data_IF_344543397664
#
_entry.id   IF_344543397664
#
_cell.length_a   1.000
_cell.length_b   1.000
_cell.length_c   1.000
_cell.angle_alpha   90.00
_cell.angle_beta   90.00
_cell.angle_gamma   90.00
#
_symmetry.space_group_name_H-M   'P 1'
#
loop_
_entity.id
_entity.type
_entity.pdbx_description
1 polymer ?
#
# COMPACT_ATOMS: atom_id res chain seq x y z
N UNK A 1 -55.38 5.87 -9.42
CA UNK A 1 -53.93 6.46 -9.62
C UNK A 1 -53.51 7.08 -8.10
N UNK A 2 -52.74 6.09 -7.28
CA UNK A 2 -52.05 6.42 -5.95
C UNK A 2 -51.11 6.28 -6.10
N UNK A 3 -50.27 7.59 -5.41
CA UNK A 3 -48.89 8.60 -5.40
C UNK A 3 -48.01 6.93 -4.64
N UNK A 4 -47.68 6.11 -5.40
CA UNK A 4 -46.27 5.87 -4.14
C UNK A 4 -45.34 6.77 -3.71
N UNK A 5 -45.51 6.76 -2.65
CA UNK A 5 -44.43 7.68 -1.37
C UNK A 5 -43.32 6.62 -1.38
N UNK A 6 -42.38 6.85 -2.17
CA UNK A 6 -41.13 6.18 -1.91
C UNK A 6 -40.16 6.61 -0.89
N UNK A 7 -40.08 5.97 0.23
CA UNK A 7 -39.24 6.45 1.46
C UNK A 7 -38.32 7.26 1.44
N UNK A 8 -38.11 8.58 1.54
CA UNK A 8 -36.64 8.87 1.40
C UNK A 8 -36.38 8.48 3.15
N UNK A 9 -35.15 7.50 2.68
CA UNK A 9 -34.34 7.64 3.91
C UNK A 9 -33.36 8.68 4.15
N UNK A 10 -33.99 9.39 5.38
CA UNK A 10 -32.89 10.85 6.10
C UNK A 10 -32.01 10.01 5.99
N UNK A 11 -30.49 10.47 5.34
CA UNK A 11 -29.84 10.29 5.29
C UNK A 11 -29.17 10.99 6.43
N UNK A 12 -28.71 10.08 7.96
CA UNK A 12 -27.65 10.84 8.66
C UNK A 12 -27.17 11.55 8.50
N UNK A 13 -26.85 13.19 8.99
CA UNK A 13 -25.51 13.61 8.92
C UNK A 13 -24.22 12.43 9.16
N UNK A 14 -23.27 12.11 7.67
CA UNK A 14 -22.52 12.18 8.62
C UNK A 14 -21.01 12.60 9.39
N UNK A 15 -21.96 12.30 10.92
CA UNK A 15 -20.95 12.68 11.53
C UNK A 15 -19.07 12.55 11.31
N UNK A 16 -18.49 13.70 11.18
CA UNK A 16 -17.52 13.52 10.74
C UNK A 16 -16.71 13.13 12.65
N UNK A 17 -16.26 11.94 12.79
CA UNK A 17 -16.22 11.26 13.53
C UNK A 17 -14.84 11.34 13.54
N UNK A 18 -13.87 11.93 13.47
CA UNK A 18 -12.47 12.74 13.79
C UNK A 18 -11.63 12.11 14.65
N UNK A 19 -12.33 11.34 15.82
CA UNK A 19 -11.85 11.06 17.21
C UNK A 19 -11.20 9.85 16.74
N UNK A 20 -11.90 8.79 15.87
CA UNK A 20 -11.49 7.39 15.43
C UNK A 20 -10.75 7.34 14.47
N UNK A 21 -10.38 8.18 13.90
CA UNK A 21 -9.29 8.23 12.90
C UNK A 21 -8.24 8.90 13.76
N UNK A 22 -8.46 10.14 14.04
CA UNK A 22 -7.41 11.02 14.63
C UNK A 22 -6.94 10.99 16.23
N UNK A 23 -6.50 9.54 16.92
CA UNK A 23 -6.53 9.62 18.28
C UNK A 23 -4.46 9.38 18.81
N UNK A 24 -4.28 9.43 19.90
CA UNK A 24 -3.05 9.16 20.25
C UNK A 24 -2.80 7.99 19.78
N UNK A 25 -3.00 6.95 19.89
CA UNK A 25 -2.79 5.45 19.46
C UNK A 25 -2.35 5.77 17.92
N UNK A 26 -3.24 6.27 17.53
CA UNK A 26 -2.81 5.85 15.90
C UNK A 26 -1.89 7.34 15.22
N UNK A 27 -1.87 8.19 15.88
CA UNK A 27 -0.63 9.44 15.71
C UNK A 27 0.15 8.78 15.99
N UNK A 28 0.82 7.98 17.41
CA UNK A 28 1.93 7.16 17.49
C UNK A 28 2.39 6.27 16.16
N UNK A 29 1.30 5.32 16.12
CA UNK A 29 1.24 4.31 14.87
C UNK A 29 2.04 4.91 13.96
N UNK A 30 1.38 6.01 13.21
CA UNK A 30 1.87 6.95 12.16
C UNK A 30 3.25 7.33 12.36
N UNK A 31 3.20 7.63 13.64
CA UNK A 31 5.14 7.97 13.93
C UNK A 31 6.14 7.13 13.93
N UNK A 32 5.81 6.14 14.01
CA UNK A 32 6.99 4.83 13.96
C UNK A 32 6.75 4.57 12.58
N UNK A 33 5.86 4.62 11.76
CA UNK A 33 5.46 4.81 10.36
C UNK A 33 6.96 5.53 9.64
N UNK A 34 6.80 6.70 9.65
CA UNK A 34 7.62 8.25 9.52
C UNK A 34 8.41 7.69 9.85
N UNK A 35 9.25 7.25 10.94
CA UNK A 35 10.53 6.72 11.34
C UNK A 35 11.11 5.37 10.58
N UNK A 36 10.32 4.79 10.30
CA UNK A 36 10.33 2.94 9.45
C UNK A 36 10.87 3.69 8.21
N UNK A 37 10.05 4.56 7.67
CA UNK A 37 10.26 4.80 6.20
C UNK A 37 11.48 5.86 6.46
N UNK A 38 11.50 6.83 7.10
CA UNK A 38 13.23 7.94 7.05
C UNK A 38 13.79 6.43 6.91
N UNK A 39 14.64 5.80 7.93
CA UNK A 39 15.25 4.54 7.73
C UNK A 39 15.31 3.97 6.49
N UNK A 40 14.67 3.90 5.22
CA UNK A 40 15.07 3.41 4.21
C UNK A 40 15.77 4.80 3.63
N UNK A 41 16.00 5.96 3.86
CA UNK A 41 16.61 7.20 3.04
C UNK A 41 17.98 6.54 2.76
N UNK A 42 18.51 6.48 1.85
CA UNK A 42 19.99 5.99 1.36
C UNK A 42 21.16 7.48 1.20
N UNK A 43 22.59 7.51 2.15
CA UNK A 43 23.62 8.80 1.44
C UNK A 43 23.47 8.97 0.23
N UNK A 44 23.38 8.14 -0.66
CA UNK A 44 23.26 8.71 -2.16
C UNK A 44 21.99 8.53 -2.92
N UNK A 45 22.16 9.86 -3.56
CA UNK A 45 20.76 10.31 -4.14
C UNK A 45 20.59 9.36 -5.49
N UNK A 46 21.41 8.48 -6.02
CA UNK A 46 21.10 7.92 -7.25
C UNK A 46 20.88 6.50 -6.25
N UNK A 47 21.10 5.79 -5.42
CA UNK A 47 20.46 4.59 -4.72
C UNK A 47 19.65 5.09 -4.22
N UNK A 48 19.17 5.94 -3.60
CA UNK A 48 17.44 6.26 -3.04
C UNK A 48 16.57 6.49 -4.53
N UNK A 49 17.17 7.30 -5.62
CA UNK A 49 16.23 6.74 -6.40
C UNK A 49 15.50 5.77 -7.50
N UNK A 50 17.10 4.82 -7.32
CA UNK A 50 16.91 3.20 -7.75
C UNK A 50 15.91 2.61 -6.66
N UNK A 51 15.92 2.62 -5.58
CA UNK A 51 15.51 2.29 -4.63
C UNK A 51 13.66 1.76 -4.82
N UNK A 52 13.48 3.46 -4.81
CA UNK A 52 12.39 4.23 -5.54
C UNK A 52 11.22 3.50 -6.46
N UNK A 53 12.33 3.22 -7.94
CA UNK A 53 11.65 2.89 -8.95
C UNK A 53 11.30 1.46 -8.97
N UNK A 54 12.51 0.85 -8.11
CA UNK A 54 12.49 -0.94 -7.47
C UNK A 54 11.01 -1.07 -7.01
N UNK A 55 11.08 0.06 -5.66
CA UNK A 55 9.97 -0.17 -4.76
C UNK A 55 8.21 0.23 -5.56
N UNK A 56 8.79 1.12 -6.44
CA UNK A 56 7.48 0.96 -7.47
C UNK A 56 6.52 -0.12 -8.28
N UNK A 57 8.07 -0.82 -8.64
CA UNK A 57 7.52 -2.15 -9.54
C UNK A 57 6.66 -3.13 -8.55
N UNK A 58 7.07 -3.06 -7.12
CA UNK A 58 6.63 -3.90 -6.13
C UNK A 58 5.47 -3.56 -5.92
N UNK A 59 4.93 -2.50 -6.02
CA UNK A 59 3.48 -2.07 -5.42
C UNK A 59 2.66 -2.03 -6.20
N UNK A 60 3.01 -2.28 -7.46
CA UNK A 60 2.38 -3.13 -8.19
C UNK A 60 1.73 -4.21 -8.62
N UNK A 61 2.90 -5.26 -8.24
CA UNK A 61 2.43 -6.50 -7.86
C UNK A 61 1.85 -6.75 -6.55
N UNK A 62 1.87 -5.72 -5.29
CA UNK A 62 1.00 -5.79 -4.47
C UNK A 62 -0.78 -5.35 -4.62
N UNK A 63 -0.86 -4.47 -5.36
CA UNK A 63 -1.89 -4.23 -5.82
C UNK A 63 -2.85 -5.48 -6.30
N UNK A 64 -2.22 -6.02 -7.50
CA UNK A 64 -2.28 -7.55 -8.16
C UNK A 64 -2.87 -8.78 -7.00
N UNK A 65 -1.90 -8.38 -6.18
CA UNK A 65 -2.02 -9.42 -4.63
C UNK A 65 -3.55 -9.09 -4.24
N UNK A 66 -3.59 -7.98 -3.90
CA UNK A 66 -4.80 -7.51 -3.03
C UNK A 66 -6.27 -7.83 -4.10
N UNK A 67 -5.86 -7.78 -5.33
CA UNK A 67 -7.37 -7.57 -6.09
C UNK A 67 -7.79 -9.15 -6.58
N UNK A 68 -6.55 -10.25 -6.22
CA UNK A 68 -6.59 -11.81 -6.60
C UNK A 68 -7.50 -11.99 -5.48
N UNK A 69 -7.71 -11.47 -4.06
CA UNK A 69 -8.14 -12.35 -3.16
C UNK A 69 -9.28 -11.19 -2.56
N UNK A 70 -9.82 -12.00 -1.94
CA UNK A 70 -10.70 -10.97 -0.21
C UNK A 70 -10.35 -11.49 1.01
N UNK A 71 -9.38 -10.55 0.64
CA UNK A 71 -8.74 -10.06 2.17
C UNK A 71 -9.79 -9.57 3.24
N UNK A 72 -9.63 -9.85 4.32
CA UNK A 72 -11.12 -9.26 5.62
C UNK A 72 -9.49 -8.44 6.48
N UNK A 73 -10.29 -7.33 6.93
CA UNK A 73 -9.26 -6.80 7.77
C UNK A 73 -8.09 -7.68 8.76
N UNK A 74 -8.57 -8.58 9.35
CA UNK A 74 -7.97 -9.75 10.22
C UNK A 74 -7.23 -10.21 9.41
N UNK A 75 -6.88 -10.97 8.52
CA UNK A 75 -6.38 -11.82 7.63
C UNK A 75 -5.02 -11.34 6.58
N UNK A 76 -5.42 -9.89 6.87
CA UNK A 76 -4.69 -9.50 5.49
C UNK A 76 -3.04 -9.48 5.65
N UNK A 77 -2.58 -9.56 4.84
CA UNK A 77 -1.22 -9.38 4.93
C UNK A 77 -0.52 -7.98 4.78
N UNK A 78 0.69 -7.85 5.30
CA UNK A 78 1.52 -6.75 5.48
C UNK A 78 2.27 -6.69 3.91
N UNK A 79 2.46 -5.51 3.68
CA UNK A 79 3.45 -5.61 2.42
C UNK A 79 4.88 -5.42 2.88
N UNK A 80 6.12 -5.39 2.06
CA UNK A 80 7.40 -5.12 2.60
C UNK A 80 7.31 -3.81 3.11
N UNK A 81 8.23 -2.89 3.58
CA UNK A 81 8.62 -1.74 4.04
C UNK A 81 8.88 -0.85 2.99
N UNK A 82 9.43 -1.54 1.70
CA UNK A 82 9.74 -0.42 0.75
C UNK A 82 7.39 -0.36 0.02
N UNK A 83 7.29 -1.22 -0.40
CA UNK A 83 6.03 -1.00 -0.77
C UNK A 83 4.68 -0.57 0.23
N UNK A 84 4.79 -0.52 1.39
CA UNK A 84 4.50 0.26 2.59
C UNK A 84 4.80 1.90 1.91
N UNK A 85 5.97 2.10 1.85
CA UNK A 85 5.91 3.26 1.66
C UNK A 85 5.27 3.97 0.44
N UNK A 86 5.49 3.08 -0.19
CA UNK A 86 4.79 3.50 -2.17
C UNK A 86 3.01 3.77 -1.71
N UNK A 87 2.55 2.80 -0.71
CA UNK A 87 1.23 2.40 -0.73
C UNK A 87 0.99 3.54 -0.05
N UNK A 88 1.33 3.92 1.09
CA UNK A 88 1.19 5.66 2.14
C UNK A 88 1.51 6.77 1.46
N UNK A 89 2.43 6.56 0.37
CA UNK A 89 2.62 8.14 -0.24
C UNK A 89 1.04 8.20 -1.47
N UNK A 90 1.11 6.91 -1.88
CA UNK A 90 -0.50 7.27 -2.70
C UNK A 90 -1.35 7.30 -2.02
N UNK A 91 -1.64 7.12 -0.53
CA UNK A 91 -2.66 7.51 0.40
C UNK A 91 -3.19 8.87 0.48
N UNK A 92 -1.47 9.53 0.27
CA UNK A 92 -1.82 10.84 0.54
C UNK A 92 -2.09 11.73 -0.45
N UNK A 93 -3.10 11.05 -1.71
CA UNK A 93 -3.68 11.69 -2.37
C UNK A 93 -5.42 11.32 -2.44
N UNK A 94 -6.12 11.22 -1.76
CA UNK A 94 -6.88 10.24 -1.39
C UNK A 94 -8.21 10.13 -2.85
N UNK A 95 -8.59 11.10 -3.30
CA UNK A 95 -9.29 10.94 -4.38
C UNK A 95 -8.50 9.89 -5.60
N UNK A 96 -7.31 10.59 -6.05
CA UNK A 96 -6.47 10.01 -7.00
C UNK A 96 -6.29 8.05 -6.67
N UNK A 97 -5.94 7.83 -5.66
CA UNK A 97 -6.37 6.60 -4.67
C UNK A 97 -7.33 6.32 -4.85
N UNK A 98 -8.73 6.91 -4.52
CA UNK A 98 -9.50 5.93 -4.73
C UNK A 98 -10.31 5.79 -6.25
N UNK A 99 -10.15 6.68 -7.07
CA UNK A 99 -10.00 6.48 -8.69
C UNK A 99 -9.29 5.00 -9.42
N UNK A 100 -8.07 5.22 -8.90
CA UNK A 100 -7.13 4.24 -9.10
C UNK A 100 -7.82 2.75 -8.79
N UNK A 101 -8.15 3.13 -7.23
CA UNK A 101 -9.01 1.39 -6.42
C UNK A 101 -10.04 1.19 -7.65
N UNK A 102 -10.75 1.85 -8.13
CA UNK A 102 -11.90 1.79 -8.69
C UNK A 102 -11.71 1.27 -10.24
N UNK A 103 -10.38 1.81 -10.79
CA UNK A 103 -10.26 1.33 -12.17
C UNK A 103 -9.19 -0.01 -11.73
N UNK A 104 -8.79 -0.65 -10.90
CA UNK A 104 -7.89 -2.02 -10.69
C UNK A 104 -8.88 -2.68 -10.66
N UNK A 105 -10.00 -2.87 -8.98
CA UNK A 105 -10.77 -3.80 -9.00
C UNK A 105 -11.95 -3.80 -9.09
N UNK A 106 -13.06 -4.72 -9.03
CA UNK A 106 -14.42 -4.55 -9.08
C UNK A 106 -14.87 -3.97 -8.17
N UNK A 107 -15.94 -2.59 -8.27
CA UNK A 107 -16.51 -1.76 -7.45
C UNK A 107 -17.42 -3.05 -6.35
N UNK A 108 -17.75 -3.68 -6.42
CA UNK A 108 -18.60 -4.66 -5.58
C UNK A 108 -17.30 -5.33 -4.24
N UNK A 109 -15.90 -5.16 -4.74
CA UNK A 109 -14.69 -5.80 -3.89
C UNK A 109 -14.86 -4.71 -2.73
N UNK A 110 -14.69 -5.30 -1.59
CA UNK A 110 -14.59 -3.54 -0.40
C UNK A 110 -12.57 -3.50 -0.95
N UNK A 111 -12.21 -2.60 -0.72
CA UNK A 111 -10.70 -2.31 -0.75
C UNK A 111 -10.16 -1.92 0.66
N UNK A 112 -8.83 -3.30 1.09
CA UNK A 112 -8.30 -3.45 1.88
C UNK A 112 -7.82 -1.87 2.91
N UNK A 113 -7.82 -1.98 3.52
CA UNK A 113 -7.58 -0.50 4.47
C UNK A 113 -5.71 -0.82 4.30
N UNK A 114 -4.90 0.19 5.05
CA UNK A 114 -4.29 0.46 5.12
C UNK A 114 -3.63 0.11 6.76
N UNK A 115 -3.08 -1.26 6.74
CA UNK A 115 -2.62 -1.85 7.78
C UNK A 115 -1.73 -1.20 8.97
N UNK A 116 -2.24 -0.26 9.00
CA UNK A 116 -1.15 1.04 9.95
C UNK A 116 -1.34 0.26 11.43
N UNK A 117 -2.21 -0.25 12.17
CA UNK A 117 -2.27 -0.48 13.86
C UNK A 117 -1.45 -1.92 13.71
N UNK A 118 -1.59 -2.23 12.81
CA UNK A 118 -0.93 -4.04 12.72
C UNK A 118 0.78 -3.90 12.55
N UNK A 119 1.32 -2.79 11.71
CA UNK A 119 2.15 -2.68 11.07
C UNK A 119 3.03 -2.41 12.48
N UNK A 120 2.23 -1.18 13.30
CA UNK A 120 2.74 -0.64 14.66
C UNK A 120 3.10 -1.88 15.89
N UNK A 121 1.62 -2.93 15.36
CA UNK A 121 1.76 -4.44 16.76
C UNK A 121 2.48 -4.69 16.19
N UNK A 122 3.54 -4.69 14.92
CA UNK A 122 4.45 -5.92 14.50
C UNK A 122 5.86 -5.34 15.01
N UNK A 123 6.08 -4.12 14.86
CA UNK A 123 7.65 -3.20 15.13
C UNK A 123 7.38 -3.46 16.39
N UNK A 124 6.72 -3.18 17.42
CA UNK A 124 6.41 -3.48 18.96
C UNK A 124 6.81 -4.75 19.56
N UNK A 125 6.33 -5.86 18.77
CA UNK A 125 6.82 -7.04 18.90
C UNK A 125 8.01 -7.77 18.65
N UNK A 126 7.89 -7.26 17.27
CA UNK A 126 9.72 -8.74 16.55
C UNK A 126 10.81 -7.70 16.68
N UNK A 127 10.51 -6.08 17.25
CA UNK A 127 11.63 -5.71 16.90
C UNK A 127 12.58 -5.10 15.36
N UNK A 128 11.22 -5.56 13.93
CA UNK A 128 11.71 -5.44 13.24
C UNK A 128 10.57 -5.53 12.18
N UNK A 129 10.44 -5.34 10.81
CA UNK A 129 9.60 -5.40 9.75
C UNK A 129 9.11 -6.92 9.14
N UNK A 130 9.07 -7.43 10.37
CA UNK A 130 8.74 -9.36 9.62
C UNK A 130 7.58 -10.10 9.90
N UNK A 131 7.00 -10.70 9.28
CA UNK A 131 5.81 -11.50 9.70
C UNK A 131 5.55 -12.67 8.59
N UNK A 132 6.10 -13.77 9.14
CA UNK A 132 6.10 -14.91 8.68
C UNK A 132 5.05 -14.94 7.60
N UNK A 133 4.23 -15.30 8.02
CA UNK A 133 2.72 -15.28 6.62
C UNK A 133 2.80 -14.90 5.62
N UNK A 134 2.94 -13.02 6.03
CA UNK A 134 2.95 -12.22 4.98
C UNK A 134 4.71 -12.34 4.14
N UNK A 135 5.71 -12.88 4.39
CA UNK A 135 6.43 -12.73 3.83
C UNK A 135 6.29 -14.34 2.97
N UNK A 136 5.61 -15.28 3.65
CA UNK A 136 5.97 -16.12 2.54
C UNK A 136 4.45 -15.93 1.50
N UNK A 137 3.67 -15.35 1.70
CA UNK A 137 2.74 -14.77 0.51
C UNK A 137 3.50 -14.22 -0.48
N UNK A 138 4.26 -13.18 0.19
CA UNK A 138 4.75 -12.41 -0.69
C UNK A 138 6.04 -13.09 -2.15
N UNK A 139 6.66 -13.54 -1.36
CA UNK A 139 7.60 -14.61 -1.91
C UNK A 139 6.79 -15.81 -2.54
N UNK A 140 5.94 -16.85 -2.46
CA UNK A 140 4.68 -17.44 -3.08
C UNK A 140 4.27 -16.55 -4.31
N UNK A 141 3.79 -15.68 -4.46
CA UNK A 141 3.12 -14.65 -5.12
C UNK A 141 4.12 -13.78 -6.66
N UNK A 142 4.20 -13.34 -5.82
CA UNK A 142 5.36 -12.21 -6.44
C UNK A 142 6.74 -12.59 -7.00
N UNK A 143 6.81 -13.42 -6.29
CA UNK A 143 8.36 -13.99 -6.32
C UNK A 143 9.85 -13.36 -6.22
N UNK A 144 9.34 -12.16 -5.82
CA UNK A 144 10.44 -11.06 -5.53
C UNK A 144 10.73 -11.49 -3.46
N UNK A 145 11.87 -11.04 -3.42
CA UNK A 145 12.55 -11.37 -1.61
C UNK A 145 11.49 -10.38 -1.00
N UNK A 146 11.71 -10.49 0.41
CA UNK A 146 10.87 -9.42 1.19
C UNK A 146 11.82 -8.51 1.54
N UNK A 147 13.15 -8.16 1.93
CA UNK A 147 13.98 -7.36 1.26
C UNK A 147 14.12 -6.48 0.52
N UNK A 148 13.67 -5.43 -0.18
CA UNK A 148 14.74 -4.75 -1.35
C UNK A 148 15.88 -4.42 -1.26
N UNK A 149 16.91 -4.93 -1.87
CA UNK A 149 18.43 -4.60 -2.00
C UNK A 149 18.31 -3.00 -2.51
N UNK A 150 19.28 -2.43 -1.51
CA UNK A 150 19.10 -0.24 -1.79
C UNK A 150 19.97 -0.81 -3.05
N UNK A 151 21.35 -1.23 -2.84
CA UNK A 151 22.35 -1.82 -4.16
C UNK A 151 22.09 -2.95 -4.91
N UNK A 152 20.91 -2.60 -5.50
CA UNK A 152 20.71 -3.75 -6.64
C UNK A 152 20.47 -2.65 -7.86
N UNK A 153 21.83 -3.01 -8.54
CA UNK A 153 22.21 -1.96 -9.92
C UNK A 153 21.83 -2.78 -11.18
N UNK A 154 20.69 -3.55 -10.88
CA UNK A 154 20.74 -4.58 -11.95
C UNK A 154 19.91 -3.30 -12.87
N UNK A 155 20.07 -3.33 -14.02
CA UNK A 155 19.14 -2.99 -15.07
C UNK A 155 17.74 -2.60 -15.26
N UNK A 156 17.28 -1.35 -15.16
CA UNK A 156 16.12 -0.94 -14.56
C UNK A 156 15.21 -1.20 -16.27
N UNK A 157 14.12 -2.31 -16.66
CA UNK A 157 13.29 -2.10 -17.72
C UNK A 157 11.69 -2.05 -17.68
N UNK A 158 11.26 -0.37 -18.10
CA UNK A 158 10.04 -0.98 -18.33
C UNK A 158 9.35 -0.82 -19.59
N UNK A 159 8.22 -1.66 -19.46
CA UNK A 159 7.78 -1.53 -20.83
C UNK A 159 6.59 -0.26 -20.97
N UNK A 160 6.49 0.52 -22.06
CA UNK A 160 6.25 1.64 -21.77
C UNK A 160 4.72 1.57 -22.72
N UNK A 161 3.54 1.64 -21.39
CA UNK A 161 2.15 1.92 -22.66
C UNK A 161 2.01 1.98 -23.15
N UNK A 162 2.27 3.45 -23.66
CA UNK A 162 1.84 3.97 -25.05
C UNK A 162 2.78 3.44 -26.25
N UNK A 163 4.04 2.89 -26.07
CA UNK A 163 4.69 2.98 -27.59
C UNK A 163 4.90 1.17 -27.93
N UNK A 164 4.43 0.35 -26.39
CA UNK A 164 4.78 -1.24 -26.30
C UNK A 164 6.70 -1.53 -26.13
N UNK A 165 6.89 -0.46 -26.62
CA UNK A 165 8.81 -0.80 -26.94
C UNK A 165 9.43 -0.45 -25.40
N UNK A 166 10.74 -1.65 -24.84
CA UNK A 166 10.75 -1.81 -23.61
C UNK A 166 12.18 -0.47 -23.35
N UNK A 167 11.96 0.27 -22.32
CA UNK A 167 13.04 1.17 -22.17
C UNK A 167 14.12 0.52 -21.02
N UNK A 168 14.97 0.35 -21.46
CA UNK A 168 15.98 0.29 -20.21
C UNK A 168 17.09 1.31 -19.62
N UNK A 169 16.52 1.27 -18.60
CA UNK A 169 17.82 2.63 -17.78
C UNK A 169 18.80 1.42 -17.10
N UNK A 170 19.99 1.68 -17.87
CA UNK A 170 21.49 1.02 -17.07
C UNK A 170 21.39 2.39 -16.20
N UNK A 171 22.19 1.73 -14.95
CA UNK A 171 22.66 2.62 -14.19
C UNK A 171 24.05 1.97 -13.69
#
# INVERSE_FOLDING_TARGET
MSEEKFPVKELEPLALDINDIVNPSTLRAHLALLTKLKDLEQPDEQIDMRYLLRAQERYILWLDLLGSRNFNDDNMPIPPIDVCYIWHSHLLSPLRYYEDMLRIYDPQQKFPDFPLKRLHDIWEKNNGHTDSNSESIWAERTKQPWVLDPNDSSDFKINCPWCKEDVQISW
#
